data_IF_858622805525
#
_entry.id   IF_858622805525
#
_cell.length_a   1.000
_cell.length_b   1.000
_cell.length_c   1.000
_cell.angle_alpha   90.00
_cell.angle_beta   90.00
_cell.angle_gamma   90.00
#
_symmetry.space_group_name_H-M   'P 1'
#
loop_
_entity.id
_entity.type
_entity.pdbx_description
1 polymer ?
#
# COMPACT_ATOMS: atom_id res chain seq x y z
N UNK A 1 -25.78 -9.52 5.55
CA UNK A 1 -24.77 -10.89 6.64
C UNK A 1 -24.24 -11.69 5.74
N UNK A 2 -22.97 -11.47 5.90
CA UNK A 2 -21.86 -11.91 5.23
C UNK A 2 -22.08 -13.18 4.71
N UNK A 3 -21.54 -13.25 3.27
CA UNK A 3 -21.22 -13.69 1.91
C UNK A 3 -20.05 -15.08 2.44
N UNK A 4 -19.09 -14.49 2.91
CA UNK A 4 -17.58 -14.98 2.57
C UNK A 4 -17.45 -15.23 4.41
N UNK A 5 -16.40 -16.35 4.21
CA UNK A 5 -16.29 -16.79 5.71
C UNK A 5 -14.90 -15.94 6.31
N UNK A 6 -14.38 -15.78 7.05
CA UNK A 6 -13.53 -15.10 7.65
C UNK A 6 -11.85 -15.94 7.12
N UNK A 7 -11.50 -16.86 6.82
CA UNK A 7 -10.70 -17.52 6.53
C UNK A 7 -10.72 -17.30 4.93
N UNK A 8 -11.62 -17.10 4.27
CA UNK A 8 -11.49 -16.92 2.55
C UNK A 8 -11.10 -15.14 2.87
N UNK A 9 -11.88 -14.48 3.41
CA UNK A 9 -11.38 -12.79 3.26
C UNK A 9 -9.82 -12.64 3.41
N UNK A 10 -9.30 -13.53 4.46
CA UNK A 10 -7.82 -13.70 4.71
C UNK A 10 -7.16 -14.16 3.98
N UNK A 11 -7.50 -15.02 3.35
CA UNK A 11 -6.83 -15.41 2.06
C UNK A 11 -6.63 -14.88 0.93
N UNK A 12 -7.91 -14.14 0.64
CA UNK A 12 -8.02 -12.81 -0.21
C UNK A 12 -7.24 -11.56 -0.01
N UNK A 13 -6.68 -11.32 1.09
CA UNK A 13 -6.80 -10.13 1.41
C UNK A 13 -4.71 -10.75 1.60
N UNK A 14 -4.36 -11.70 1.94
CA UNK A 14 -3.10 -12.36 1.58
C UNK A 14 -2.31 -12.46 0.42
N UNK A 15 -3.03 -12.52 -0.48
CA UNK A 15 -2.90 -13.06 -1.90
C UNK A 15 -3.02 -11.57 -2.60
N UNK A 16 -3.61 -10.87 -2.51
CA UNK A 16 -3.56 -9.63 -2.43
C UNK A 16 -2.56 -8.82 -2.18
N UNK A 17 -2.00 -8.92 -1.22
CA UNK A 17 -0.56 -8.40 -0.16
C UNK A 17 0.34 -8.75 -0.87
N UNK A 18 0.30 -9.94 -1.14
CA UNK A 18 1.81 -10.37 -2.29
C UNK A 18 1.96 -9.75 -3.39
N UNK A 19 0.61 -9.82 -4.46
CA UNK A 19 0.68 -9.42 -5.78
C UNK A 19 0.96 -7.96 -5.56
N UNK A 20 0.75 -7.12 -4.83
CA UNK A 20 1.02 -5.65 -4.65
C UNK A 20 2.50 -5.60 -4.68
N UNK A 21 3.39 -6.59 -3.47
CA UNK A 21 4.53 -6.88 -3.59
C UNK A 21 5.46 -6.84 -4.21
N UNK A 22 5.05 -7.84 -5.74
CA UNK A 22 5.53 -8.42 -6.63
C UNK A 22 5.71 -7.13 -7.72
N UNK A 23 4.15 -6.60 -7.57
CA UNK A 23 4.38 -5.64 -8.72
C UNK A 23 5.00 -4.57 -8.19
N UNK A 24 5.45 -4.33 -6.65
CA UNK A 24 6.41 -2.75 -6.28
C UNK A 24 7.60 -3.18 -7.17
N UNK A 25 8.35 -4.48 -6.48
CA UNK A 25 9.46 -4.91 -7.06
C UNK A 25 9.35 -4.73 -8.24
N UNK A 26 8.75 -5.59 -9.36
CA UNK A 26 9.09 -4.86 -11.14
C UNK A 26 8.52 -3.73 -11.45
N UNK A 27 8.16 -2.75 -10.68
CA UNK A 27 7.82 -1.22 -10.65
C UNK A 27 6.70 -1.32 -11.93
N UNK A 28 5.71 -2.63 -12.36
CA UNK A 28 4.87 -2.82 -13.28
C UNK A 28 3.52 -2.78 -12.74
N UNK A 29 3.31 -0.99 -12.03
CA UNK A 29 2.21 -0.55 -11.62
C UNK A 29 0.69 -1.24 -12.37
N UNK A 30 0.84 -1.49 -13.62
CA UNK A 30 -0.21 -1.11 -14.68
C UNK A 30 -1.40 -3.07 -13.84
N UNK A 31 0.21 -3.76 -13.93
CA UNK A 31 -1.03 -4.97 -13.03
C UNK A 31 -1.70 -4.92 -11.62
N UNK A 32 -1.70 -3.88 -11.31
CA UNK A 32 -2.36 -3.29 -9.54
C UNK A 32 -3.57 -3.41 -10.15
N UNK A 33 -4.01 -2.52 -11.46
CA UNK A 33 -5.43 -2.22 -11.78
C UNK A 33 -5.75 -3.87 -12.15
N UNK A 34 -5.04 -4.75 -12.39
CA UNK A 34 -5.35 -6.39 -12.72
C UNK A 34 -6.41 -6.80 -11.53
N UNK A 35 -5.75 -6.57 -10.21
CA UNK A 35 -6.41 -6.90 -8.85
C UNK A 35 -8.01 -6.80 -8.75
N UNK A 36 -8.55 -5.71 -9.68
CA UNK A 36 -10.05 -4.95 -9.26
C UNK A 36 -10.83 -5.68 -10.88
N UNK A 37 -11.96 -5.63 -10.31
CA UNK A 37 -12.83 -5.81 -11.39
C UNK A 37 -13.30 -4.79 -12.13
N UNK A 38 -13.43 -4.74 -13.50
CA UNK A 38 -14.13 -3.41 -14.40
C UNK A 38 -14.58 -2.58 -14.08
N UNK A 39 -15.46 -2.78 -12.89
CA UNK A 39 -16.38 -1.45 -12.32
C UNK A 39 -15.76 -1.24 -11.30
N UNK A 40 -14.76 -1.65 -10.67
CA UNK A 40 -14.31 -1.40 -9.45
C UNK A 40 -14.36 0.17 -9.51
N UNK A 41 -14.41 0.72 -7.67
CA UNK A 41 -14.90 1.69 -7.47
C UNK A 41 -13.22 2.12 -6.46
N UNK A 42 -12.34 2.44 -6.68
CA UNK A 42 -11.12 3.32 -6.10
C UNK A 42 -11.56 4.48 -5.83
N UNK A 43 -11.30 4.58 -3.75
CA UNK A 43 -11.76 5.59 -3.44
C UNK A 43 -10.16 5.87 -2.87
N UNK A 44 -9.65 7.30 -3.06
CA UNK A 44 -8.53 7.68 -2.64
C UNK A 44 -8.02 8.80 -2.18
N UNK A 45 -7.76 8.87 -0.56
CA UNK A 45 -8.04 10.37 -0.05
C UNK A 45 -7.28 11.53 -0.41
N UNK A 46 -6.53 11.46 -1.82
CA UNK A 46 -6.03 12.59 -1.47
C UNK A 46 -6.49 12.77 -3.64
N UNK A 47 -6.74 11.99 -4.29
CA UNK A 47 -7.03 12.32 -5.30
C UNK A 47 -8.75 11.92 -6.04
N UNK A 48 -9.43 11.64 -4.92
CA UNK A 48 -10.95 11.71 -4.53
C UNK A 48 -11.18 9.99 -5.53
N UNK A 49 -12.48 9.92 -5.85
CA UNK A 49 -12.65 8.50 -6.94
C UNK A 49 -12.86 8.48 -7.89
N UNK A 50 -12.11 7.11 -8.27
CA UNK A 50 -11.70 6.57 -9.71
C UNK A 50 -13.08 5.14 -10.10
N UNK A 51 -13.69 5.40 -11.27
CA UNK A 51 -14.83 4.36 -11.31
C UNK A 51 -14.21 3.82 -12.82
N UNK A 52 -13.51 2.53 -12.53
CA UNK A 52 -13.20 1.28 -13.37
C UNK A 52 -11.93 0.99 -13.72
N UNK A 53 -11.74 0.07 -13.72
CA UNK A 53 -9.85 -0.69 -13.76
C UNK A 53 -9.44 0.29 -14.48
N UNK A 54 -9.65 0.82 -15.63
CA UNK A 54 -9.02 1.49 -16.79
C UNK A 54 -8.40 2.54 -16.28
N UNK A 55 -9.52 3.69 -14.89
CA UNK A 55 -9.42 4.83 -15.03
C UNK A 55 -7.89 4.80 -13.47
N UNK A 56 -8.31 3.49 -12.65
CA UNK A 56 -7.35 3.31 -11.92
C UNK A 56 -6.27 2.92 -12.40
N UNK A 57 -5.61 2.46 -13.78
CA UNK A 57 -5.01 1.91 -14.29
C UNK A 57 -3.82 2.86 -14.83
N UNK A 58 -4.92 3.94 -15.08
CA UNK A 58 -3.89 5.02 -15.45
C UNK A 58 -3.49 6.17 -14.57
N UNK A 59 -4.32 6.20 -13.39
CA UNK A 59 -3.94 6.80 -11.75
C UNK A 59 -3.29 6.15 -11.63
N UNK A 60 -2.96 4.79 -11.59
CA UNK A 60 -1.95 4.46 -10.53
C UNK A 60 -0.37 4.44 -11.02
N UNK A 61 -0.49 4.26 -12.66
CA UNK A 61 0.91 4.42 -13.63
C UNK A 61 1.39 5.71 -13.28
N UNK A 62 0.64 6.60 -13.42
CA UNK A 62 0.86 8.29 -13.59
C UNK A 62 1.21 8.54 -12.30
N UNK A 63 1.08 7.98 -10.72
CA UNK A 63 0.96 8.46 -9.25
C UNK A 63 2.39 7.89 -9.06
N UNK A 64 2.81 6.55 -9.71
CA UNK A 64 3.66 5.95 -9.51
C UNK A 64 5.43 6.37 -10.10
N UNK A 65 4.86 6.89 -10.84
CA UNK A 65 5.56 7.21 -12.15
C UNK A 65 6.39 8.72 -12.07
N UNK A 66 5.85 9.49 -10.23
CA UNK A 66 5.70 10.26 -10.15
C UNK A 66 6.05 10.66 -8.63
N UNK A 67 7.47 11.71 -7.56
CA UNK A 67 7.53 11.56 -6.50
C UNK A 67 6.20 11.46 -5.70
N UNK A 68 5.97 10.78 -4.46
CA UNK A 68 7.03 10.04 -3.99
C UNK A 68 6.91 8.51 -4.36
N UNK A 69 5.85 8.23 -5.18
CA UNK A 69 6.61 6.89 -5.95
C UNK A 69 7.62 6.10 -6.34
N UNK A 70 7.97 7.41 -6.64
CA UNK A 70 9.73 7.13 -7.77
C UNK A 70 10.66 7.08 -6.57
N UNK A 71 10.12 7.27 -5.10
CA UNK A 71 11.30 7.48 -4.22
C UNK A 71 11.23 6.59 -2.79
N UNK A 72 9.74 5.45 -3.09
CA UNK A 72 9.40 4.40 -2.34
C UNK A 72 10.50 2.64 -1.96
N UNK A 73 11.15 2.54 -2.42
CA UNK A 73 11.77 1.27 -2.86
C UNK A 73 11.60 0.48 -1.85
N UNK A 74 11.50 1.03 -0.83
CA UNK A 74 11.60 0.19 0.77
C UNK A 74 10.29 0.39 1.68
N UNK A 75 9.26 -0.31 1.72
CA UNK A 75 8.43 -0.64 2.56
C UNK A 75 9.35 -0.94 4.01
N UNK A 76 9.18 -0.11 5.38
CA UNK A 76 9.97 -0.78 6.07
C UNK A 76 9.93 -1.66 6.59
N UNK A 77 9.84 -2.82 6.61
CA UNK A 77 10.40 -3.96 7.40
C UNK A 77 11.31 -3.62 8.47
N UNK A 78 10.61 -3.83 9.58
CA UNK A 78 11.02 -3.60 11.24
C UNK A 78 10.73 -3.74 12.25
N UNK A 79 9.67 -5.10 12.63
CA UNK A 79 9.47 -5.32 13.54
C UNK A 79 10.62 -6.52 14.24
N UNK A 80 11.71 -6.20 14.84
CA UNK A 80 12.66 -7.21 15.65
C UNK A 80 12.97 -6.56 16.53
N UNK A 81 12.47 -6.95 17.85
CA UNK A 81 12.58 -6.74 19.02
C UNK A 81 14.11 -6.44 19.42
N UNK A 82 14.81 -5.75 19.35
CA UNK A 82 16.25 -4.91 20.10
C UNK A 82 15.81 -5.03 21.39
N UNK A 83 16.54 -6.45 22.31
CA UNK A 83 16.95 -6.44 23.25
C UNK A 83 17.77 -5.15 23.69
N UNK A 84 17.28 -4.31 24.68
CA UNK A 84 18.38 -4.01 26.07
C UNK A 84 19.88 -3.26 25.33
N UNK A 85 20.15 -1.97 26.03
CA UNK A 85 20.94 -1.78 26.73
C UNK A 85 21.11 0.05 26.55
N UNK A 86 20.83 0.47 28.13
CA UNK A 86 21.59 2.07 27.96
C UNK A 86 20.99 3.34 27.54
N UNK A 87 20.46 4.05 28.01
CA UNK A 87 20.28 5.26 28.95
C UNK A 87 20.94 6.44 28.51
N UNK A 88 20.60 7.52 28.22
CA UNK A 88 20.89 9.01 28.43
C UNK A 88 21.09 9.81 27.53
N UNK A 89 20.63 11.24 27.90
CA UNK A 89 20.43 12.34 27.52
C UNK A 89 19.60 12.40 25.94
N UNK A 90 18.71 13.30 25.91
CA UNK A 90 17.95 14.77 26.58
C UNK A 90 18.46 15.56 24.58
N UNK A 91 16.65 16.12 25.14
CA UNK A 91 16.83 16.93 23.60
C UNK A 91 14.89 17.47 23.92
N UNK A 92 15.19 18.68 24.63
CA UNK A 92 13.55 19.08 24.77
C UNK A 92 13.07 19.83 23.48
N UNK A 93 11.54 19.86 23.20
CA UNK A 93 11.54 20.78 22.64
C UNK A 93 9.84 20.94 23.15
N UNK A 94 9.56 22.14 23.56
CA UNK A 94 8.71 22.95 23.71
C UNK A 94 7.32 23.23 23.26
N UNK A 95 6.32 22.82 24.23
CA UNK A 95 5.08 23.66 23.58
C UNK A 95 4.08 24.68 24.65
N UNK A 96 4.11 25.34 23.70
CA UNK A 96 3.14 27.08 24.63
C UNK A 96 4.25 28.16 24.87
#
# INVERSE_FOLDING_TARGET
>A
MGHWSRGEIERAFRDYSHAVVEIGRSSDWSRYADLFTEDAVYLEHVYGEMHGRERIREWITATMSVFPGSEMPFYRRSGTPSTTTEAGSSGRFSTA
#
